data_IF_037719790414
#
_entry.id   IF_037719790414
#
_cell.length_a   1.000
_cell.length_b   1.000
_cell.length_c   1.000
_cell.angle_alpha   90.00
_cell.angle_beta   90.00
_cell.angle_gamma   90.00
#
_symmetry.space_group_name_H-M   'P 1'
#
loop_
_entity.id
_entity.type
_entity.pdbx_description
1 polymer ?
#
# COMPACT_ATOMS: atom_id res chain seq x y z
N UNK A 1 -24.24 22.03 -9.49
CA UNK A 1 -23.43 21.27 -9.43
C UNK A 1 -21.94 22.42 -8.53
N UNK A 2 -21.28 21.50 -7.78
CA UNK A 2 -20.07 22.07 -7.63
C UNK A 2 -19.29 22.52 -8.35
N UNK A 3 -18.81 23.56 -8.54
CA UNK A 3 -17.88 24.02 -10.00
C UNK A 3 -17.22 24.06 -9.70
N UNK A 4 -17.00 24.86 -8.33
CA UNK A 4 -15.94 25.53 -8.01
C UNK A 4 -14.66 24.36 -7.08
N UNK A 5 -15.23 23.09 -6.83
CA UNK A 5 -14.59 22.23 -6.49
C UNK A 5 -14.42 21.04 -8.18
N UNK A 6 -15.51 21.21 -8.87
CA UNK A 6 -14.99 20.18 -10.41
C UNK A 6 -13.41 21.35 -11.15
N UNK A 7 -13.29 22.29 -10.60
CA UNK A 7 -12.25 23.31 -11.63
C UNK A 7 -11.04 23.31 -10.69
N UNK A 8 -11.10 23.11 -9.36
CA UNK A 8 -10.28 22.62 -8.50
C UNK A 8 -9.53 21.46 -8.58
N UNK A 9 -10.43 20.01 -8.74
CA UNK A 9 -10.30 18.72 -9.07
C UNK A 9 -9.44 18.75 -10.86
N UNK A 10 -10.68 19.22 -11.55
CA UNK A 10 -9.48 19.28 -12.95
C UNK A 10 -7.98 19.92 -12.68
N UNK A 11 -7.96 21.13 -11.67
CA UNK A 11 -6.55 21.74 -11.91
C UNK A 11 -5.65 20.54 -11.30
N UNK A 12 -6.15 19.47 -10.39
CA UNK A 12 -5.17 18.83 -9.44
C UNK A 12 -4.83 17.14 -10.94
N UNK A 13 -6.13 16.86 -11.52
CA UNK A 13 -6.04 16.19 -12.40
C UNK A 13 -4.78 16.74 -13.73
N UNK A 14 -4.97 17.68 -14.06
CA UNK A 14 -4.02 18.28 -15.28
C UNK A 14 -2.42 18.35 -14.13
N UNK A 15 -2.29 18.70 -13.31
CA UNK A 15 -0.91 18.97 -12.30
C UNK A 15 -0.48 16.90 -12.41
N UNK A 16 -1.77 15.89 -11.81
CA UNK A 16 -1.26 14.55 -11.96
C UNK A 16 -0.52 14.15 -13.72
N UNK A 17 -1.18 14.91 -14.29
CA UNK A 17 -1.01 14.31 -15.75
C UNK A 17 0.63 14.81 -16.65
N UNK A 18 0.93 16.29 -15.64
CA UNK A 18 2.27 16.49 -16.17
C UNK A 18 3.24 16.15 -15.44
N UNK A 19 3.35 15.81 -14.08
CA UNK A 19 3.86 15.39 -13.21
C UNK A 19 4.11 13.66 -14.08
N UNK A 20 3.40 12.66 -14.34
CA UNK A 20 3.62 11.39 -15.23
C UNK A 20 4.31 11.82 -16.26
N UNK A 21 3.51 12.26 -17.32
CA UNK A 21 5.05 12.96 -18.49
C UNK A 21 5.84 13.39 -18.49
N UNK A 22 6.29 14.07 -16.97
CA UNK A 22 7.83 14.42 -16.37
C UNK A 22 8.85 13.29 -16.41
N UNK A 23 7.65 12.18 -15.76
CA UNK A 23 8.59 11.37 -15.27
C UNK A 23 8.59 10.20 -16.36
N UNK A 24 8.08 9.99 -17.35
CA UNK A 24 7.95 9.24 -18.51
C UNK A 24 9.49 10.15 -19.46
N UNK A 25 9.66 11.61 -19.78
CA UNK A 25 10.51 11.88 -20.08
C UNK A 25 11.39 12.07 -19.69
N UNK A 26 11.97 11.43 -18.01
CA UNK A 26 12.94 11.23 -17.47
C UNK A 26 13.46 9.75 -17.73
N UNK A 27 12.15 8.62 -17.89
CA UNK A 27 12.92 7.47 -18.32
C UNK A 27 12.85 7.37 -19.58
N UNK A 28 12.77 8.29 -20.58
CA UNK A 28 12.85 7.81 -21.98
C UNK A 28 13.83 8.75 -22.38
N UNK A 29 14.97 9.17 -21.59
CA UNK A 29 16.19 9.80 -21.64
C UNK A 29 16.29 10.72 -22.67
N UNK A 30 15.50 10.73 -23.39
CA UNK A 30 15.52 11.35 -24.96
C UNK A 30 15.98 10.18 -26.22
N UNK A 31 15.55 9.10 -25.71
CA UNK A 31 15.70 8.15 -26.32
C UNK A 31 16.93 7.06 -26.47
N UNK A 32 17.76 7.41 -25.52
CA UNK A 32 19.09 6.68 -24.60
C UNK A 32 18.54 5.66 -24.07
N UNK A 33 19.28 4.83 -24.10
CA UNK A 33 18.97 3.45 -23.25
C UNK A 33 19.86 3.13 -22.29
N UNK A 34 19.85 4.24 -21.59
CA UNK A 34 20.74 4.74 -20.10
C UNK A 34 19.49 4.83 -19.25
N UNK A 35 19.38 4.47 -18.54
CA UNK A 35 18.44 4.24 -16.82
C UNK A 35 18.86 5.42 -16.11
N UNK A 36 17.71 6.28 -15.92
CA UNK A 36 17.94 7.65 -15.06
C UNK A 36 18.45 7.44 -13.63
N UNK A 37 19.19 7.98 -12.95
CA UNK A 37 19.79 7.60 -11.53
C UNK A 37 18.58 7.15 -10.86
N UNK A 38 18.40 6.20 -9.63
CA UNK A 38 17.35 5.66 -8.60
C UNK A 38 17.27 7.17 -7.73
N UNK A 39 17.55 8.11 -7.43
CA UNK A 39 17.04 9.04 -6.94
C UNK A 39 15.67 10.44 -7.44
N UNK A 40 16.45 10.05 -8.94
CA UNK A 40 15.36 10.84 -9.70
C UNK A 40 14.58 10.55 -9.91
N UNK A 41 14.25 8.71 -10.30
CA UNK A 41 13.16 8.23 -10.70
C UNK A 41 12.19 8.36 -9.58
N UNK A 42 12.82 7.68 -7.93
CA UNK A 42 11.81 8.14 -6.73
C UNK A 42 11.58 9.24 -6.27
N UNK A 43 12.22 10.54 -6.22
CA UNK A 43 11.61 12.16 -6.48
C UNK A 43 10.49 12.14 -6.96
N UNK A 44 10.36 12.16 -7.96
CA UNK A 44 9.35 12.14 -8.99
C UNK A 44 8.01 10.93 -8.84
N UNK A 45 8.07 10.16 -8.65
CA UNK A 45 7.31 9.07 -7.81
C UNK A 45 6.52 9.29 -6.45
N UNK A 46 7.66 10.18 -5.75
CA UNK A 46 7.24 10.86 -4.50
C UNK A 46 6.15 11.45 -4.85
N UNK A 47 6.35 12.57 -5.70
CA UNK A 47 5.25 13.64 -5.95
C UNK A 47 4.37 12.86 -6.51
N UNK A 48 4.49 12.30 -7.94
CA UNK A 48 3.11 11.57 -7.85
C UNK A 48 2.24 11.14 -6.70
N UNK A 49 3.13 10.69 -5.95
CA UNK A 49 2.48 9.88 -5.23
C UNK A 49 1.33 11.08 -4.29
N UNK A 50 2.36 11.97 -3.96
CA UNK A 50 1.69 13.12 -3.10
C UNK A 50 0.42 13.91 -4.09
N UNK A 51 0.58 14.01 -5.07
CA UNK A 51 -0.35 14.62 -6.01
C UNK A 51 -1.90 13.46 -5.97
N UNK A 52 -1.61 12.51 -5.81
CA UNK A 52 -2.51 11.25 -6.05
C UNK A 52 -3.39 11.19 -4.63
N UNK A 53 -2.59 11.67 -3.84
CA UNK A 53 -2.97 11.79 -2.23
C UNK A 53 -4.20 12.88 -2.18
N UNK A 54 -3.51 14.20 -2.38
CA UNK A 54 -4.73 15.16 -2.62
C UNK A 54 -5.17 15.31 -3.56
N UNK A 55 -5.10 14.98 -4.74
CA UNK A 55 -6.09 14.20 -5.43
C UNK A 55 -7.52 13.86 -4.69
N UNK A 56 -7.68 12.11 -4.54
CA UNK A 56 -7.90 11.35 -3.67
C UNK A 56 -9.04 12.58 -2.12
N UNK A 57 -8.10 13.01 -1.48
CA UNK A 57 -8.24 13.95 -0.48
C UNK A 57 -9.78 14.69 -0.98
N UNK A 58 -9.68 15.42 -1.51
CA UNK A 58 -10.07 15.97 -2.57
C UNK A 58 -11.58 15.87 -3.48
N UNK A 59 -11.47 14.40 -3.44
CA UNK A 59 -12.88 13.47 -4.15
C UNK A 59 -13.58 12.83 -2.84
N UNK A 60 -12.86 12.32 -1.61
CA UNK A 60 -13.52 12.33 0.00
C UNK A 60 -14.03 13.05 0.59
N UNK A 61 -13.38 14.25 0.57
CA UNK A 61 -13.40 15.17 1.47
C UNK A 61 -15.47 16.15 1.34
N UNK A 62 -16.24 15.71 2.08
CA UNK A 62 -17.52 15.84 2.30
C UNK A 62 -17.59 17.50 2.76
N UNK A 63 -18.62 18.01 1.85
CA UNK A 63 -18.67 19.34 2.07
C UNK A 63 -19.54 19.46 3.64
N UNK A 64 -18.89 19.41 4.65
CA UNK A 64 -19.59 20.29 6.09
C UNK A 64 -19.93 20.96 6.03
N UNK A 65 -21.18 21.54 5.24
CA UNK A 65 -22.16 22.29 4.93
C UNK A 65 -22.15 22.68 6.48
N UNK A 66 -22.13 23.21 7.23
CA UNK A 66 -22.48 24.13 8.75
C UNK A 66 -23.85 23.95 8.41
N UNK A 67 -24.74 23.74 9.11
CA UNK A 67 -26.25 23.39 9.89
C UNK A 67 -26.54 22.20 10.52
N UNK A 68 -26.54 22.71 11.75
CA UNK A 68 -27.79 22.22 12.69
C UNK A 68 -28.33 20.64 12.08
N UNK A 69 -27.41 19.61 13.71
CA UNK A 69 -28.86 18.77 14.07
C UNK A 69 -29.18 17.39 13.49
N UNK A 70 -28.75 16.67 14.21
CA UNK A 70 -29.20 15.47 14.73
C UNK A 70 -29.14 13.82 14.13
N UNK A 71 -29.21 13.01 15.38
CA UNK A 71 -29.02 11.52 15.54
C UNK A 71 -29.02 10.75 14.02
N UNK A 72 -28.20 10.33 13.38
CA UNK A 72 -28.05 9.48 12.24
C UNK A 72 -26.59 9.65 11.90
N UNK A 73 -25.87 8.73 12.10
CA UNK A 73 -24.64 8.17 11.38
C UNK A 73 -24.84 7.95 10.20
N UNK A 74 -24.91 8.74 9.04
CA UNK A 74 -24.97 8.57 7.68
C UNK A 74 -23.43 9.02 7.29
N UNK A 75 -23.04 8.00 6.64
CA UNK A 75 -21.98 7.81 5.72
C UNK A 75 -21.57 9.22 5.18
N UNK A 76 -20.35 10.09 5.25
CA UNK A 76 -19.61 11.08 4.46
C UNK A 76 -19.44 10.50 3.50
N UNK A 77 -21.11 11.04 2.63
CA UNK A 77 -20.93 11.00 1.26
C UNK A 77 -20.34 12.01 0.18
N UNK A 78 -19.96 11.44 -0.50
CA UNK A 78 -18.66 12.35 -1.70
C UNK A 78 -20.14 13.28 -2.12
N UNK A 79 -19.92 14.56 -2.19
CA UNK A 79 -20.57 15.52 -3.00
C UNK A 79 -20.81 14.89 -4.53
N UNK A 80 -19.86 14.12 -5.75
CA UNK A 80 -19.93 13.37 -6.63
C UNK A 80 -20.93 12.65 -6.77
N UNK A 81 -21.05 11.91 -6.20
CA UNK A 81 -21.95 10.15 -5.70
C UNK A 81 -23.41 10.58 -6.77
N UNK A 82 -24.01 11.85 -6.38
CA UNK A 82 -25.60 12.15 -7.02
C UNK A 82 -25.37 12.87 -8.26
N UNK A 83 -24.26 13.34 -8.87
CA UNK A 83 -24.09 14.04 -10.19
C UNK A 83 -24.05 13.11 -11.76
N UNK A 84 -24.66 13.27 -12.17
CA UNK A 84 -25.20 12.20 -13.40
C UNK A 84 -24.81 13.20 -14.47
N UNK A 85 -23.80 12.80 -15.37
CA UNK A 85 -23.32 13.60 -16.74
C UNK A 85 -23.58 13.29 -17.64
N UNK A 86 -24.52 14.18 -18.91
CA UNK A 86 -25.05 13.66 -19.78
C UNK A 86 -24.34 14.55 -21.09
N UNK A 87 -24.21 14.29 -22.09
CA UNK A 87 -23.76 15.32 -23.47
C UNK A 87 -25.06 16.62 -23.60
N UNK A 88 -24.48 17.85 -23.59
CA UNK A 88 -25.13 18.93 -23.22
C UNK A 88 -25.59 19.40 -25.14
N UNK A 89 -25.29 18.80 -25.91
CA UNK A 89 -25.68 18.58 -27.34
C UNK A 89 -26.02 17.64 -27.98
N UNK A 90 -27.06 17.79 -28.78
CA UNK A 90 -27.82 16.58 -29.04
C UNK A 90 -26.75 15.91 -30.66
N UNK A 91 -26.32 14.70 -30.05
CA UNK A 91 -25.43 14.31 -31.03
C UNK A 91 -26.40 12.64 -32.18
N UNK A 92 -25.59 12.31 -33.02
CA UNK A 92 -26.55 11.06 -33.80
C UNK A 92 -25.94 9.61 -32.81
N UNK A 93 -26.95 9.11 -32.84
CA UNK A 93 -26.47 7.62 -32.29
C UNK A 93 -25.23 7.48 -32.22
N UNK A 94 -24.92 7.08 -33.63
CA UNK A 94 -22.89 6.74 -34.40
C UNK A 94 -22.06 7.57 -33.68
N UNK A 95 -22.54 8.94 -33.37
CA UNK A 95 -21.29 10.09 -33.07
C UNK A 95 -21.01 9.57 -31.74
N UNK A 96 -22.36 9.44 -30.95
CA UNK A 96 -22.37 8.83 -29.35
C UNK A 96 -21.64 7.88 -29.23
N UNK A 97 -21.85 6.55 -29.80
CA UNK A 97 -21.31 5.38 -29.75
C UNK A 97 -19.78 5.92 -30.10
N UNK A 98 -19.26 6.39 -31.19
CA UNK A 98 -17.58 6.15 -31.56
C UNK A 98 -17.06 7.54 -30.40
N UNK A 99 -17.44 7.90 -29.80
CA UNK A 99 -16.75 9.59 -29.82
C UNK A 99 -17.08 9.79 -28.25
N UNK A 100 -18.53 9.42 -27.23
CA UNK A 100 -18.96 9.71 -25.93
C UNK A 100 -18.61 8.16 -25.18
N UNK A 101 -18.89 7.35 -25.75
CA UNK A 101 -19.33 6.41 -25.26
C UNK A 101 -17.83 5.60 -24.54
N UNK A 102 -16.89 5.61 -25.22
CA UNK A 102 -15.39 5.24 -24.71
C UNK A 102 -15.06 6.13 -23.45
N UNK A 103 -15.13 8.04 -23.43
CA UNK A 103 -15.23 8.26 -22.63
C UNK A 103 -15.60 8.45 -21.30
N UNK A 104 -17.08 8.01 -21.36
CA UNK A 104 -18.00 7.82 -20.39
C UNK A 104 -18.09 6.46 -19.94
N UNK A 105 -17.39 5.84 -20.27
CA UNK A 105 -17.19 4.80 -19.36
C UNK A 105 -16.33 4.56 -17.94
N UNK A 106 -16.99 3.88 -17.45
CA UNK A 106 -16.50 3.36 -16.19
C UNK A 106 -15.59 2.00 -16.60
N UNK A 107 -15.39 1.53 -17.35
CA UNK A 107 -15.13 0.20 -17.16
C UNK A 107 -13.43 0.50 -16.65
N UNK A 108 -13.02 -0.44 -15.19
CA UNK A 108 -12.20 -0.47 -15.10
C UNK A 108 -10.85 -1.26 -15.79
N UNK A 109 -10.30 -1.03 -15.72
CA UNK A 109 -8.69 -1.32 -17.05
C UNK A 109 -8.57 -3.04 -15.92
N UNK A 110 -8.27 -3.67 -17.36
CA UNK A 110 -8.35 -5.76 -17.29
C UNK A 110 -7.71 -6.18 -15.58
N UNK A 111 -6.77 -5.20 -15.74
CA UNK A 111 -5.08 -5.46 -14.61
C UNK A 111 -5.96 -5.24 -12.72
N UNK A 112 -6.74 -4.24 -12.95
CA UNK A 112 -7.31 -4.08 -12.00
C UNK A 112 -8.13 -4.68 -11.50
N UNK A 113 -9.09 -4.98 -12.86
CA UNK A 113 -10.46 -6.03 -12.60
C UNK A 113 -9.90 -7.65 -12.13
N UNK A 114 -8.50 -8.17 -12.63
CA UNK A 114 -8.01 -9.35 -12.22
C UNK A 114 -7.54 -9.10 -10.47
N UNK A 115 -6.86 -8.02 -10.23
CA UNK A 115 -6.78 -7.96 -8.81
C UNK A 115 -7.67 -7.76 -8.14
N UNK A 116 -9.00 -7.12 -8.08
CA UNK A 116 -10.10 -7.20 -7.57
C UNK A 116 -10.89 -8.40 -7.34
N UNK A 117 -10.68 -9.27 -8.28
CA UNK A 117 -11.39 -10.54 -8.11
C UNK A 117 -10.01 -11.68 -7.37
N UNK A 118 -8.97 -11.44 -7.64
CA UNK A 118 -8.23 -12.12 -6.27
C UNK A 118 -8.68 -11.95 -5.23
N UNK A 119 -8.48 -10.50 -5.06
CA UNK A 119 -8.74 -10.11 -3.57
C UNK A 119 -9.57 -10.28 -2.99
N UNK A 120 -10.94 -10.33 -3.68
CA UNK A 120 -12.48 -10.62 -3.46
C UNK A 120 -12.09 -12.19 -2.95
N UNK A 121 -11.47 -12.60 -3.38
CA UNK A 121 -11.43 -14.79 -3.66
C UNK A 121 -10.72 -15.22 -2.33
N UNK A 122 -9.23 -14.42 -2.02
CA UNK A 122 -8.34 -14.39 -1.12
C UNK A 122 -9.45 -13.63 0.21
N UNK A 123 -10.08 -12.84 0.87
CA UNK A 123 -11.08 -12.58 1.29
C UNK A 123 -12.01 -13.66 2.33
N UNK A 124 -12.91 -14.35 0.83
CA UNK A 124 -14.25 -15.32 1.14
C UNK A 124 -13.24 -16.54 1.26
N UNK A 125 -12.00 -16.41 1.07
CA UNK A 125 -11.06 -18.12 2.01
C UNK A 125 -11.14 -17.95 3.03
N UNK A 126 -10.94 -16.76 3.59
CA UNK A 126 -10.54 -16.24 5.03
C UNK A 126 -12.22 -15.79 5.76
N UNK A 127 -13.36 -15.95 4.94
CA UNK A 127 -14.15 -15.87 5.83
C UNK A 127 -15.05 -17.11 5.94
N UNK A 128 -15.62 -17.10 7.42
CA UNK A 128 -16.88 -18.05 7.35
C UNK A 128 -17.64 -18.37 6.53
N UNK A 129 -18.82 -17.35 6.08
CA UNK A 129 -19.75 -17.07 5.36
C UNK A 129 -19.20 -17.56 3.89
N UNK A 130 -17.39 -17.56 3.82
CA UNK A 130 -17.26 -17.81 2.26
C UNK A 130 -17.72 -16.57 1.44
N UNK A 131 -17.87 -15.44 1.63
CA UNK A 131 -18.20 -14.07 1.24
C UNK A 131 -19.39 -14.67 0.11
N UNK A 132 -19.95 -13.72 -1.22
CA UNK A 132 -20.71 -13.59 -2.06
C UNK A 132 -20.59 -15.18 -2.83
N UNK A 133 -19.43 -15.96 -2.87
CA UNK A 133 -19.80 -17.04 -3.06
C UNK A 133 -20.96 -17.88 -2.70
N UNK A 134 -21.32 -18.29 -1.85
CA UNK A 134 -21.95 -18.81 -1.00
C UNK A 134 -23.07 -18.60 -1.19
N UNK A 135 -23.27 -17.30 -1.55
CA UNK A 135 -24.56 -16.99 -1.89
C UNK A 135 -24.91 -17.19 -3.42
N UNK A 136 -24.36 -17.33 -4.33
CA UNK A 136 -24.30 -17.13 -5.71
C UNK A 136 -24.04 -19.23 -5.61
N UNK A 137 -23.79 -20.13 -4.69
CA UNK A 137 -23.75 -21.40 -5.44
C UNK A 137 -24.96 -22.30 -5.13
N UNK A 138 -26.17 -21.49 -4.79
CA UNK A 138 -27.45 -22.43 -4.14
C UNK A 138 -28.21 -22.51 -5.57
N UNK A 139 -28.15 -21.97 -6.68
CA UNK A 139 -28.87 -21.86 -7.82
C UNK A 139 -28.62 -22.85 -9.02
N UNK A 140 -27.42 -24.27 -8.65
CA UNK A 140 -27.38 -25.06 -10.00
C UNK A 140 -27.39 -26.27 -9.23
N UNK A 141 -27.79 -26.61 -7.79
CA UNK A 141 -28.23 -28.07 -7.32
C UNK A 141 -29.26 -27.96 -7.66
N UNK A 142 -29.80 -28.97 -8.73
CA UNK A 142 -30.94 -29.67 -8.95
C UNK A 142 -31.61 -30.12 -7.99
N UNK A 143 -32.97 -30.13 -8.26
CA UNK A 143 -33.90 -31.33 -7.09
C UNK A 143 -33.25 -32.50 -7.30
N UNK A 144 -32.80 -32.75 -6.06
CA UNK A 144 -33.02 -34.04 -5.72
C UNK A 144 -33.29 -34.08 -4.13
N UNK A 145 -34.87 -34.73 -3.31
CA UNK A 145 -34.72 -34.82 -1.86
C UNK A 145 -34.62 -36.19 -1.73
N UNK A 146 -33.38 -36.22 -1.25
CA UNK A 146 -33.02 -37.63 -0.16
C UNK A 146 -33.38 -37.56 1.00
N UNK A 147 -34.99 -38.95 1.57
CA UNK A 147 -35.21 -38.60 2.45
C UNK A 147 -34.49 -39.37 3.62
N UNK A 148 -34.22 -38.74 5.01
CA UNK A 148 -34.03 -39.34 6.17
C UNK A 148 -32.43 -39.15 6.56
N UNK A 149 -32.43 -38.13 7.38
CA UNK A 149 -31.66 -38.00 8.37
C UNK A 149 -31.56 -36.62 8.76
N UNK A 150 -31.88 -36.21 10.10
CA UNK A 150 -32.04 -35.39 10.66
C UNK A 150 -31.46 -33.68 10.82
N UNK A 151 -31.80 -32.67 11.00
CA UNK A 151 -31.10 -31.90 12.02
C UNK A 151 -29.69 -31.48 11.95
N UNK A 152 -29.64 -31.08 10.82
CA UNK A 152 -28.61 -29.97 10.48
C UNK A 152 -29.31 -28.85 9.55
N UNK A 153 -29.85 -27.76 10.42
CA UNK A 153 -29.96 -26.51 9.83
C UNK A 153 -28.93 -26.13 9.31
N UNK A 154 -28.28 -26.07 8.01
CA UNK A 154 -27.33 -25.46 7.24
C UNK A 154 -27.40 -24.10 7.09
N UNK A 155 -27.47 -23.17 8.26
CA UNK A 155 -27.95 -21.50 7.96
C UNK A 155 -27.54 -21.31 6.63
N UNK A 156 -28.72 -20.88 5.75
CA UNK A 156 -28.64 -20.09 4.89
C UNK A 156 -27.72 -18.39 4.64
N UNK A 157 -26.56 -18.56 4.36
CA UNK A 157 -25.77 -17.58 4.35
C UNK A 157 -26.40 -16.57 3.71
N UNK A 158 -27.16 -15.37 4.65
CA UNK A 158 -27.48 -14.42 4.09
C UNK A 158 -26.61 -13.19 3.89
N UNK A 159 -27.08 -12.51 2.59
CA UNK A 159 -26.11 -11.27 2.30
C UNK A 159 -25.98 -10.23 3.66
N UNK A 160 -26.91 -10.05 4.32
CA UNK A 160 -26.88 -9.35 5.87
C UNK A 160 -25.87 -9.95 6.83
N UNK A 161 -25.44 -11.73 7.28
CA UNK A 161 -24.39 -11.80 7.46
C UNK A 161 -22.97 -11.98 6.77
N UNK A 162 -23.20 -12.26 5.50
CA UNK A 162 -22.02 -11.47 4.91
C UNK A 162 -21.41 -10.41 5.51
N UNK A 163 -22.16 -9.07 4.99
CA UNK A 163 -21.95 -7.66 5.57
C UNK A 163 -21.64 -7.50 7.15
N UNK A 164 -22.16 -8.33 7.58
CA UNK A 164 -21.83 -7.79 9.13
C UNK A 164 -20.40 -8.78 9.67
N UNK A 165 -20.22 -9.82 8.99
CA UNK A 165 -18.71 -10.37 9.38
C UNK A 165 -17.68 -9.58 8.48
N UNK A 166 -18.24 -8.72 7.69
CA UNK A 166 -17.03 -8.20 6.90
C UNK A 166 -16.86 -6.41 7.47
N UNK A 167 -17.89 -6.43 8.07
CA UNK A 167 -17.69 -5.22 8.95
C UNK A 167 -16.76 -5.59 10.81
N UNK A 168 -17.28 -6.81 11.40
CA UNK A 168 -16.32 -7.35 12.39
C UNK A 168 -14.22 -7.29 11.71
N UNK A 169 -14.53 -8.10 10.44
CA UNK A 169 -13.25 -8.30 10.09
C UNK A 169 -12.43 -6.89 10.26
N UNK A 170 -13.42 -5.83 9.49
CA UNK A 170 -12.78 -4.84 9.42
C UNK A 170 -12.13 -3.90 10.62
N UNK A 171 -13.36 -4.09 11.48
CA UNK A 171 -13.38 -2.95 13.21
C UNK A 171 -11.99 -3.79 13.91
N UNK A 172 -11.86 -5.36 13.84
CA UNK A 172 -11.14 -5.75 14.35
C UNK A 172 -10.13 -5.53 13.74
N UNK A 173 -9.68 -5.30 12.47
CA UNK A 173 -8.13 -5.08 11.62
C UNK A 173 -8.29 -3.96 12.30
N UNK A 174 -8.52 -2.52 12.08
CA UNK A 174 -8.75 -1.07 12.41
C UNK A 174 -7.80 -1.15 14.00
N UNK A 175 -8.55 -2.18 15.07
CA UNK A 175 -8.16 -1.93 16.26
C UNK A 175 -6.63 -2.86 16.70
N UNK A 176 -5.93 -3.75 15.72
CA UNK A 176 -5.07 -4.33 15.13
C UNK A 176 -3.69 -2.95 14.97
N UNK A 177 -3.93 -1.99 13.62
CA UNK A 177 -3.84 -1.01 13.46
C UNK A 177 -3.42 0.21 14.39
N UNK A 178 -4.49 0.60 15.04
CA UNK A 178 -4.51 0.97 15.98
C UNK A 178 -3.91 1.19 17.01
N UNK A 179 -3.50 -0.23 17.75
CA UNK A 179 -2.64 -0.26 18.77
C UNK A 179 -1.15 -0.79 17.85
N UNK A 180 -0.72 -1.10 16.54
CA UNK A 180 0.02 -1.07 16.41
C UNK A 180 1.10 0.32 16.24
N UNK A 181 0.17 1.30 15.51
CA UNK A 181 0.60 2.81 15.57
C UNK A 181 1.20 3.66 17.15
N UNK A 182 0.00 3.50 17.79
CA UNK A 182 0.37 3.75 19.52
C UNK A 182 1.65 3.15 19.94
N UNK A 183 1.58 1.40 19.43
CA UNK A 183 3.06 1.36 19.82
C UNK A 183 4.72 1.66 19.26
N UNK A 184 4.19 2.24 18.28
CA UNK A 184 5.21 2.96 17.15
C UNK A 184 5.52 4.55 17.53
N UNK A 185 4.33 5.22 17.71
CA UNK A 185 4.70 6.05 18.55
C UNK A 185 5.43 6.44 20.03
N UNK A 186 5.23 5.56 20.63
CA UNK A 186 5.72 5.25 21.94
C UNK A 186 7.47 5.09 22.09
N UNK A 187 7.46 3.91 20.76
CA UNK A 187 9.17 3.72 20.53
C UNK A 187 9.68 5.02 20.05
N UNK A 188 9.12 5.78 19.33
CA UNK A 188 9.48 6.92 18.49
C UNK A 188 9.84 7.62 19.27
N UNK A 189 9.34 7.97 20.63
CA UNK A 189 9.34 8.92 22.11
C UNK A 189 10.01 8.86 22.76
N UNK A 190 10.15 7.04 22.71
CA UNK A 190 11.45 6.45 23.84
C UNK A 190 13.30 6.26 22.87
N UNK A 191 12.87 6.70 21.92
CA UNK A 191 14.35 6.47 20.95
C UNK A 191 14.75 8.19 20.03
N UNK A 192 14.21 9.34 20.45
CA UNK A 192 14.20 10.19 19.31
C UNK A 192 16.32 10.19 19.14
N UNK A 193 16.02 9.96 17.91
CA UNK A 193 17.46 9.82 18.07
C UNK A 193 18.36 11.23 17.53
N UNK A 194 17.70 12.09 17.39
CA UNK A 194 17.84 13.28 17.79
C UNK A 194 18.31 14.22 18.98
N UNK A 195 18.38 14.00 20.17
CA UNK A 195 18.51 14.35 21.36
C UNK A 195 19.95 13.72 21.26
N UNK A 196 20.26 12.22 20.95
CA UNK A 196 21.49 11.36 20.67
C UNK A 196 22.36 12.06 20.05
N UNK A 197 22.03 12.90 18.87
CA UNK A 197 22.84 13.56 18.41
C UNK A 197 23.17 14.65 18.83
N UNK A 198 22.79 15.54 19.96
CA UNK A 198 22.94 16.61 20.55
C UNK A 198 23.81 16.32 21.58
N UNK A 199 23.93 15.53 22.25
CA UNK A 199 25.42 15.03 23.16
C UNK A 199 26.22 15.65 22.68
N UNK A 200 26.82 16.79 22.52
CA UNK A 200 28.36 16.83 22.88
C UNK A 200 29.27 15.89 23.87
N UNK A 201 29.49 15.26 22.98
CA UNK A 201 30.95 14.39 23.44
C UNK A 201 31.86 15.55 23.00
N UNK A 202 31.95 16.09 24.29
CA UNK A 202 33.20 17.05 24.35
C UNK A 202 34.08 16.04 23.98
N UNK A 203 35.13 16.40 23.08
CA UNK A 203 36.38 15.81 22.42
C UNK A 203 37.21 15.18 23.39
N UNK A 204 36.94 13.91 23.83
CA UNK A 204 38.04 13.65 24.39
C UNK A 204 39.60 13.56 23.79
N UNK A 205 39.98 14.59 24.43
CA UNK A 205 41.35 15.36 24.32
C UNK A 205 42.50 14.61 23.37
N UNK A 206 42.85 14.88 22.07
CA UNK A 206 43.65 14.23 20.92
C UNK A 206 44.49 12.91 21.50
N UNK A 207 44.53 11.83 21.59
CA UNK A 207 45.13 11.07 21.89
C UNK A 207 46.44 11.28 20.97
N UNK A 208 47.58 12.08 20.88
CA UNK A 208 48.56 12.18 20.03
C UNK A 208 49.21 10.74 19.80
N UNK A 209 48.60 9.86 19.05
CA UNK A 209 49.96 9.07 18.41
C UNK A 209 50.52 9.38 17.60
N UNK A 210 51.84 9.58 18.22
CA UNK A 210 53.05 9.76 17.89
C UNK A 210 54.15 8.59 16.88
N UNK A 211 54.11 8.60 15.26
CA UNK A 211 54.37 7.52 14.62
C UNK A 211 55.60 7.35 15.16
N UNK A 212 56.69 8.22 15.75
CA UNK A 212 58.20 7.82 15.95
C UNK A 212 58.50 6.71 16.43
N UNK A 213 57.56 6.43 17.99
CA UNK A 213 57.69 5.65 18.82
C UNK A 213 57.86 4.06 18.50
N UNK A 214 57.15 4.15 17.19
CA UNK A 214 57.84 2.38 16.38
C UNK A 214 58.89 2.28 16.22
N UNK A 215 60.04 3.40 15.51
CA UNK A 215 61.23 3.03 15.06
C UNK A 215 62.56 2.72 16.41
N UNK A 216 62.17 1.81 17.27
CA UNK A 216 64.08 2.10 18.05
C UNK A 216 63.80 0.91 18.95
N UNK A 217 64.71 -0.09 17.91
CA UNK A 217 65.28 -1.55 18.33
C UNK A 217 64.65 -2.45 18.01
N UNK A 218 64.32 -2.75 16.85
CA UNK A 218 64.98 -4.46 16.91
C UNK A 218 66.13 -4.74 15.53
N UNK A 219 67.26 -5.04 16.49
CA UNK A 219 68.48 -5.32 15.39
C UNK A 219 68.46 -7.49 15.43
N UNK A 220 67.79 -8.14 14.60
CA UNK A 220 67.82 -9.34 14.68
C UNK A 220 68.34 -10.01 13.34
N UNK A 221 69.91 -10.22 13.40
CA UNK A 221 70.27 -10.41 11.98
C UNK A 221 69.67 -12.11 11.36
N UNK A 222 69.12 -12.05 9.97
CA UNK A 222 69.68 -13.22 9.46
C UNK A 222 68.16 -14.06 9.25
N UNK A 223 67.89 -14.57 7.49
CA UNK A 223 67.56 -15.41 7.07
C UNK A 223 66.08 -15.47 6.32
N UNK A 224 65.57 -15.85 4.90
CA UNK A 224 65.11 -16.48 4.20
C UNK A 224 63.81 -16.05 3.74
N UNK A 225 63.70 -15.92 2.63
CA UNK A 225 62.24 -15.31 1.94
C UNK A 225 61.47 -16.36 1.93
N UNK A 226 59.95 -16.28 1.84
CA UNK A 226 59.55 -17.33 1.78
C UNK A 226 57.56 -16.57 1.55
N UNK A 227 57.80 -16.21 0.09
CA UNK A 227 56.73 -15.81 -0.54
C UNK A 227 55.50 -17.00 -0.10
N UNK A 228 53.88 -16.16 0.34
CA UNK A 228 52.87 -16.99 0.55
C UNK A 228 52.15 -16.19 0.46
N UNK A 229 51.46 -15.80 -0.91
CA UNK A 229 50.10 -15.99 -1.57
C UNK A 229 48.66 -15.82 -0.94
N UNK A 230 48.24 -14.98 -1.70
CA UNK A 230 46.55 -14.69 -0.60
C UNK A 230 45.56 -15.53 -1.31
N UNK A 231 44.94 -15.68 -0.39
CA UNK A 231 43.73 -17.14 -0.46
C UNK A 231 42.42 -15.67 0.09
N UNK A 232 41.55 -15.30 -0.79
CA UNK A 232 40.09 -14.99 -0.65
C UNK A 232 39.28 -16.32 -0.26
N UNK A 233 39.22 -16.50 1.08
CA UNK A 233 37.76 -17.26 1.36
C UNK A 233 37.03 -16.67 1.60
N UNK A 234 35.57 -17.73 0.73
CA UNK A 234 34.44 -16.98 1.14
C UNK A 234 33.72 -17.33 2.59
N UNK A 235 32.46 -16.71 2.81
CA UNK A 235 31.54 -16.72 4.19
C UNK A 235 29.95 -17.10 3.50
N UNK A 236 30.18 -18.19 3.19
CA UNK A 236 28.30 -18.83 2.72
C UNK A 236 28.29 -18.89 4.20
N UNK A 237 26.47 -18.09 4.79
CA UNK A 237 26.43 -18.79 5.47
C UNK A 237 24.74 -18.74 5.83
N UNK A 238 23.84 -20.07 5.35
CA UNK A 238 22.66 -20.31 4.96
C UNK A 238 22.27 -21.09 6.19
N UNK A 239 20.87 -20.09 5.92
CA UNK A 239 19.33 -20.53 6.75
C UNK A 239 19.65 -21.14 8.08
N UNK A 240 18.72 -20.53 9.24
CA UNK A 240 17.74 -21.84 9.97
C UNK A 240 16.48 -20.64 10.63
N UNK A 241 15.38 -21.16 9.53
CA UNK A 241 13.91 -21.08 10.13
C UNK A 241 13.25 -22.12 11.31
N UNK A 242 13.07 -21.74 12.40
CA UNK A 242 12.55 -22.39 13.67
C UNK A 242 10.93 -22.05 13.59
N UNK A 243 10.28 -23.16 13.04
CA UNK A 243 9.18 -23.40 12.86
C UNK A 243 8.28 -23.97 13.73
N UNK A 244 7.61 -23.16 15.01
CA UNK A 244 7.56 -22.94 16.46
C UNK A 244 6.26 -24.15 16.85
N UNK A 245 6.19 -25.50 16.50
CA UNK A 245 5.34 -26.16 17.12
C UNK A 245 4.94 -25.89 18.95
N UNK A 246 3.91 -25.86 19.58
CA UNK A 246 3.70 -26.02 20.69
C UNK A 246 2.32 -26.80 20.94
N UNK A 247 2.25 -27.94 20.73
CA UNK A 247 1.03 -29.07 21.38
C UNK A 247 1.67 -29.59 22.52
N UNK A 248 0.75 -29.83 23.68
CA UNK A 248 1.27 -30.60 24.79
C UNK A 248 0.81 -29.94 26.01
N UNK A 249 -0.75 -30.12 26.85
CA UNK A 249 -0.91 -30.88 27.36
C UNK A 249 -0.51 -31.00 28.73
N UNK A 250 -1.75 -30.60 29.93
CA UNK A 250 -1.40 -30.89 30.96
C UNK A 250 -2.88 -29.98 31.50
#
# INVERSE_FOLDING_TARGET
LPISQLESLRFKANQIVESIQTLQRTIEAGGQNVMPPWPDILSKYNLILSQTHSFYSSLTSSLSASQQSSLSQTQTRSPYEKIVLHPAVGMTDQQFDNEMIPLLRNQQTTDVLQQENATVRRLAECMVTRGTLATSGMQNQSDQPMPGVGMGRTHRVTQEDILRECAEIRDAHDRRVERAERAVLLLRDKYEWKQRVEVEVEEPEELEWDPRVSQKNVTVPGGSDADVDAEEGQSSDEEEVVEGELAGDD
#
